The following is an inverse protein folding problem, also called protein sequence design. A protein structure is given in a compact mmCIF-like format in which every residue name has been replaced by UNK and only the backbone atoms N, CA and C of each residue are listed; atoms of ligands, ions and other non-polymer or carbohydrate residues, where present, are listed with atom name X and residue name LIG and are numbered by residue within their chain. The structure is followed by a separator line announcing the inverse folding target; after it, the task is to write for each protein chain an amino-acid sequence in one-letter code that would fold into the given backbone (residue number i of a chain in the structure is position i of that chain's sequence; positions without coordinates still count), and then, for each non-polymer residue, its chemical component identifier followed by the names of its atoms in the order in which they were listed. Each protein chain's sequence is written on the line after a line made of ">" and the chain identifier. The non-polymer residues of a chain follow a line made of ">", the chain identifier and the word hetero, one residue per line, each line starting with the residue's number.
data_IF_394331168721
#
_entry.id   IF_394331168721
#
_cell.length_a   1.000
_cell.length_b   1.000
_cell.length_c   1.000
_cell.angle_alpha   90.00
_cell.angle_beta   90.00
_cell.angle_gamma   90.00
#
_symmetry.space_group_name_H-M   'P 1'
#
loop_
_entity.id
_entity.type
_entity.pdbx_description
1 polymer ?
#
# COMPACT_ATOMS: atom_id res chain seq x y z
N UNK A 1 45.72 -22.22 -28.31
CA UNK A 1 45.02 -21.49 -29.38
C UNK A 1 43.58 -21.31 -28.89
N UNK A 2 43.16 -20.63 -28.40
CA UNK A 2 42.32 -19.96 -28.04
C UNK A 2 40.42 -19.73 -29.26
N UNK A 3 40.16 -21.02 -29.00
CA UNK A 3 38.88 -20.55 -30.15
C UNK A 3 37.69 -19.77 -29.69
N UNK A 4 37.59 -18.21 -30.34
CA UNK A 4 36.85 -17.56 -30.08
C UNK A 4 35.75 -17.77 -30.57
N UNK A 5 34.61 -18.20 -29.72
CA UNK A 5 33.24 -18.37 -29.81
C UNK A 5 32.64 -17.46 -30.56
N UNK A 6 32.24 -17.36 -32.06
CA UNK A 6 31.70 -15.88 -32.57
C UNK A 6 30.90 -15.04 -31.91
N UNK A 7 31.02 -13.99 -31.51
CA UNK A 7 29.88 -13.09 -30.71
C UNK A 7 28.48 -13.06 -31.32
N UNK A 8 27.55 -13.40 -29.79
CA UNK A 8 26.17 -13.73 -30.20
C UNK A 8 25.46 -12.59 -31.29
N UNK A 9 24.89 -12.60 -32.15
CA UNK A 9 23.73 -12.15 -33.14
C UNK A 9 23.31 -11.09 -32.09
N UNK A 10 23.30 -9.52 -31.74
CA UNK A 10 23.28 -8.41 -31.58
C UNK A 10 22.11 -7.49 -32.19
N UNK A 11 21.01 -8.37 -31.79
CA UNK A 11 19.74 -8.06 -32.24
C UNK A 11 19.17 -7.04 -31.52
N UNK A 12 18.04 -5.79 -31.20
CA UNK A 12 17.91 -5.06 -30.39
C UNK A 12 16.95 -5.86 -29.39
N UNK A 13 17.18 -5.25 -28.15
CA UNK A 13 17.05 -5.96 -26.99
C UNK A 13 15.60 -5.58 -26.61
N UNK A 14 15.28 -4.08 -26.77
CA UNK A 14 14.01 -3.48 -26.51
C UNK A 14 12.79 -3.86 -27.72
N UNK A 15 12.41 -4.52 -27.54
CA UNK A 15 11.39 -5.16 -28.76
C UNK A 15 9.92 -4.52 -28.48
N UNK A 16 8.73 -4.44 -29.11
CA UNK A 16 7.27 -3.84 -28.79
C UNK A 16 7.11 -4.67 -28.00
N UNK A 17 7.67 -6.34 -28.73
CA UNK A 17 7.22 -7.90 -27.71
C UNK A 17 7.54 -7.70 -26.55
N UNK A 18 8.92 -7.82 -26.52
CA UNK A 18 9.30 -8.03 -24.86
C UNK A 18 8.67 -6.90 -23.87
N UNK A 19 8.71 -5.50 -24.12
CA UNK A 19 7.16 -4.65 -23.82
C UNK A 19 6.34 -5.17 -23.27
N UNK A 20 5.53 -5.98 -24.29
CA UNK A 20 4.03 -6.27 -24.06
C UNK A 20 3.93 -7.36 -23.07
N UNK A 21 4.61 -8.30 -23.23
CA UNK A 21 5.10 -9.53 -22.37
C UNK A 21 5.20 -9.17 -20.99
N UNK A 22 6.85 -8.01 -20.99
CA UNK A 22 7.12 -7.47 -19.63
C UNK A 22 5.94 -6.63 -18.74
N UNK A 23 5.18 -5.87 -19.90
CA UNK A 23 3.87 -5.26 -19.16
C UNK A 23 2.59 -6.11 -18.61
N UNK A 24 2.67 -7.02 -19.40
CA UNK A 24 1.42 -8.22 -18.82
C UNK A 24 1.92 -9.41 -17.71
N UNK A 25 2.95 -9.39 -17.59
CA UNK A 25 3.56 -10.15 -16.39
C UNK A 25 3.78 -9.29 -15.24
N UNK A 26 4.06 -8.04 -15.26
CA UNK A 26 4.26 -7.13 -14.50
C UNK A 26 2.89 -6.80 -14.10
N UNK A 27 2.04 -6.75 -14.88
CA UNK A 27 0.44 -6.31 -14.13
C UNK A 27 -0.37 -7.74 -13.46
N UNK A 28 -0.13 -8.85 -13.88
CA UNK A 28 -0.54 -9.79 -13.33
C UNK A 28 0.68 -10.30 -12.04
N UNK A 29 1.79 -9.92 -12.22
CA UNK A 29 2.15 -10.03 -10.68
C UNK A 29 1.89 -8.91 -9.55
N UNK A 30 1.74 -7.59 -10.30
CA UNK A 30 0.84 -6.67 -9.53
C UNK A 30 0.28 -7.10 -8.83
N UNK A 31 -1.22 -7.99 -9.40
CA UNK A 31 -2.54 -8.00 -8.98
C UNK A 31 -2.42 -9.10 -7.87
N UNK A 32 -1.36 -10.69 -8.30
CA UNK A 32 -1.14 -11.67 -7.99
C UNK A 32 -0.17 -11.26 -6.57
N UNK A 33 0.13 -10.21 -6.23
CA UNK A 33 0.84 -9.48 -4.82
C UNK A 33 -0.13 -9.66 -3.77
N UNK A 34 -0.38 -8.74 -3.98
CA UNK A 34 -2.02 -8.12 -2.43
C UNK A 34 -2.37 -9.74 -2.02
N UNK A 35 -3.32 -10.26 -3.26
CA UNK A 35 -4.11 -11.30 -2.96
C UNK A 35 -2.94 -12.50 -2.35
N UNK A 36 -1.77 -12.84 -3.07
CA UNK A 36 -0.88 -13.79 -1.98
C UNK A 36 -0.95 -13.24 -0.78
N UNK A 37 -0.36 -12.25 -0.58
CA UNK A 37 -0.09 -11.50 1.10
C UNK A 37 -1.42 -11.33 1.62
N UNK A 38 -2.48 -11.59 1.49
CA UNK A 38 -3.96 -11.47 2.27
C UNK A 38 -4.04 -12.77 2.92
N UNK A 39 -4.16 -13.98 1.82
CA UNK A 39 -4.46 -14.99 1.67
C UNK A 39 -3.57 -16.03 2.59
N UNK A 40 -2.08 -15.82 1.80
CA UNK A 40 -1.31 -16.60 2.57
C UNK A 40 0.07 -15.94 3.35
N UNK A 41 -0.36 -15.79 4.80
CA UNK A 41 0.05 -14.61 5.48
C UNK A 41 1.40 -15.02 5.90
N UNK A 42 2.10 -16.42 5.78
CA UNK A 42 3.32 -17.00 5.74
C UNK A 42 4.27 -17.35 4.80
N UNK A 43 4.15 -16.38 3.76
CA UNK A 43 5.43 -16.29 2.72
C UNK A 43 5.28 -14.94 2.02
N UNK A 44 5.73 -13.88 1.82
CA UNK A 44 5.81 -12.80 0.99
C UNK A 44 6.52 -13.20 -0.63
N UNK A 45 5.65 -12.94 -1.51
CA UNK A 45 6.35 -13.37 -2.54
C UNK A 45 7.18 -12.01 -3.08
N UNK A 46 6.92 -11.12 -2.58
CA UNK A 46 8.23 -10.27 -2.83
C UNK A 46 9.05 -10.24 -1.72
N UNK A 47 10.44 -10.26 -1.40
CA UNK A 47 11.33 -9.80 -0.37
C UNK A 47 12.18 -8.85 -0.80
N UNK A 48 12.54 -8.08 0.06
CA UNK A 48 13.43 -6.70 -0.10
C UNK A 48 15.28 -7.35 -1.04
N UNK A 49 15.51 -8.24 -0.63
CA UNK A 49 16.74 -8.92 -1.12
C UNK A 49 17.03 -9.70 -2.26
N UNK A 50 15.67 -10.84 -2.39
CA UNK A 50 15.73 -11.45 -3.43
C UNK A 50 14.29 -11.73 -3.67
N UNK A 51 13.54 -10.85 -4.87
CA UNK A 51 11.57 -11.26 -4.56
C UNK A 51 11.91 -12.82 -5.43
N UNK A 52 11.34 -13.94 -4.79
CA UNK A 52 11.23 -15.19 -4.56
C UNK A 52 10.34 -15.72 -5.55
N UNK A 53 9.53 -15.09 -6.07
CA UNK A 53 7.95 -15.06 -6.98
C UNK A 53 8.20 -14.47 -8.44
N UNK A 54 9.33 -13.31 -8.19
CA UNK A 54 9.96 -12.64 -9.36
C UNK A 54 10.83 -13.63 -9.75
N UNK A 55 11.49 -14.68 -9.21
CA UNK A 55 12.79 -15.16 -9.83
C UNK A 55 12.23 -16.42 -10.24
N UNK A 56 11.17 -16.99 -9.58
CA UNK A 56 10.48 -18.55 -10.04
C UNK A 56 9.80 -17.91 -11.27
N UNK A 57 9.24 -16.95 -11.55
CA UNK A 57 8.38 -16.49 -12.91
C UNK A 57 9.33 -16.17 -13.83
N UNK A 58 10.84 -15.47 -13.47
CA UNK A 58 11.61 -15.20 -14.81
C UNK A 58 12.08 -16.30 -14.98
N UNK A 59 12.64 -17.60 -13.83
CA UNK A 59 13.27 -19.16 -13.96
C UNK A 59 11.90 -20.33 -15.13
N UNK A 60 10.85 -20.12 -14.99
CA UNK A 60 9.70 -20.45 -15.35
C UNK A 60 9.49 -19.87 -17.22
N UNK A 61 9.49 -18.48 -17.43
CA UNK A 61 9.69 -17.67 -18.34
C UNK A 61 10.58 -18.47 -19.69
N UNK A 62 12.05 -18.14 -18.86
CA UNK A 62 13.28 -18.46 -19.12
C UNK A 62 13.30 -19.71 -19.96
N UNK A 63 13.16 -20.67 -19.23
CA UNK A 63 13.25 -22.68 -19.04
C UNK A 63 12.35 -22.93 -19.52
N UNK A 64 10.56 -22.59 -19.12
CA UNK A 64 9.84 -23.56 -19.22
C UNK A 64 9.08 -22.95 -20.65
N UNK A 65 8.36 -21.61 -21.10
CA UNK A 65 8.11 -20.77 -21.90
C UNK A 65 8.61 -21.33 -22.95
N UNK A 66 9.75 -20.67 -23.02
CA UNK A 66 11.32 -20.36 -23.91
C UNK A 66 11.34 -21.16 -24.62
N UNK A 67 11.46 -22.40 -24.07
CA UNK A 67 12.12 -23.39 -25.46
C UNK A 67 10.65 -23.96 -25.66
N UNK A 68 9.39 -23.98 -25.47
CA UNK A 68 8.14 -24.12 -26.05
C UNK A 68 8.08 -23.21 -26.70
N UNK A 69 8.40 -22.06 -27.00
CA UNK A 69 8.18 -20.91 -28.56
C UNK A 69 8.50 -20.94 -29.34
N UNK A 70 9.50 -22.31 -29.67
CA UNK A 70 10.34 -22.63 -30.77
C UNK A 70 10.81 -21.82 -31.45
N UNK A 71 10.32 -21.37 -33.11
CA UNK A 71 10.49 -20.17 -33.65
C UNK A 71 10.29 -18.77 -33.26
N UNK A 72 9.55 -18.46 -32.36
CA UNK A 72 9.02 -17.68 -31.48
C UNK A 72 9.98 -17.30 -30.29
N UNK A 73 10.91 -17.92 -29.93
CA UNK A 73 12.00 -18.08 -29.03
C UNK A 73 12.15 -16.84 -28.30
N UNK A 74 11.96 -16.57 -27.23
CA UNK A 74 12.59 -14.80 -26.79
C UNK A 74 14.14 -14.78 -26.87
N UNK A 75 14.56 -13.23 -27.14
CA UNK A 75 16.11 -13.15 -26.92
C UNK A 75 16.86 -13.20 -25.64
N UNK A 76 18.21 -13.74 -25.14
CA UNK A 76 18.63 -13.06 -24.03
C UNK A 76 18.43 -10.97 -23.81
N UNK A 77 18.22 -10.53 -24.16
CA UNK A 77 18.09 -9.39 -24.42
C UNK A 77 16.46 -9.22 -24.16
N UNK A 78 15.67 -9.87 -24.95
CA UNK A 78 14.00 -9.78 -24.36
C UNK A 78 13.79 -10.16 -23.30
N UNK A 79 14.33 -11.20 -22.62
CA UNK A 79 14.47 -11.63 -21.33
C UNK A 79 14.71 -10.99 -20.12
N UNK A 80 16.28 -10.23 -20.32
CA UNK A 80 16.77 -9.48 -19.78
C UNK A 80 15.79 -7.94 -19.52
N UNK A 81 15.05 -7.33 -20.86
CA UNK A 81 14.18 -6.22 -20.69
C UNK A 81 13.03 -6.85 -19.80
N UNK A 82 12.39 -8.24 -19.74
CA UNK A 82 11.21 -8.64 -18.98
C UNK A 82 11.23 -8.64 -17.63
N UNK A 83 12.71 -9.16 -17.44
CA UNK A 83 13.12 -9.26 -15.85
C UNK A 83 13.49 -7.79 -15.17
N UNK A 84 14.21 -7.45 -15.98
CA UNK A 84 14.19 -5.95 -15.68
C UNK A 84 12.98 -4.82 -15.22
N UNK A 85 12.18 -4.93 -15.78
CA UNK A 85 10.82 -4.30 -15.77
C UNK A 85 9.84 -5.15 -14.89
N UNK A 86 9.95 -6.08 -14.42
CA UNK A 86 9.42 -7.23 -13.38
C UNK A 86 9.93 -6.97 -11.79
N UNK A 87 11.30 -6.33 -11.79
CA UNK A 87 12.43 -6.49 -11.14
C UNK A 87 12.31 -4.71 -10.17
N UNK A 88 11.83 -3.64 -11.23
CA UNK A 88 11.52 -2.44 -11.26
C UNK A 88 9.57 -2.21 -10.50
N UNK A 89 8.98 -3.29 -11.22
CA UNK A 89 7.97 -3.09 -10.38
C UNK A 89 7.81 -3.25 -9.17
N UNK A 90 8.26 -4.45 -8.97
CA UNK A 90 8.62 -5.34 -7.68
C UNK A 90 8.71 -4.21 -6.73
N UNK A 91 9.89 -4.00 -6.72
CA UNK A 91 10.42 -2.74 -5.79
C UNK A 91 9.50 -1.14 -5.56
N UNK A 92 8.84 -0.87 -6.81
CA UNK A 92 8.12 0.02 -6.86
C UNK A 92 6.89 -0.34 -5.99
N UNK A 93 5.98 -1.73 -6.49
CA UNK A 93 4.75 -1.78 -5.77
C UNK A 93 4.59 -2.61 -4.40
N UNK A 94 6.25 -3.22 -3.91
CA UNK A 94 5.50 -3.81 -2.96
C UNK A 94 6.38 -2.72 -1.85
N UNK A 95 7.67 -2.49 -1.88
CA UNK A 95 8.32 -1.39 -1.00
C UNK A 95 7.74 -0.03 -0.80
N UNK A 96 7.87 0.48 -2.01
CA UNK A 96 7.10 2.02 -2.53
C UNK A 96 5.91 2.47 -1.98
N UNK A 97 5.06 1.68 -2.60
CA UNK A 97 3.88 1.55 -2.56
C UNK A 97 3.32 1.09 -0.85
N UNK A 98 3.36 -0.02 -1.02
CA UNK A 98 2.80 -0.99 0.68
C UNK A 98 3.75 -0.06 1.65
N UNK A 99 4.47 -0.08 1.47
CA UNK A 99 5.65 0.30 2.59
C UNK A 99 6.01 1.62 3.07
N UNK A 100 6.30 2.23 2.65
CA UNK A 100 7.06 3.79 2.11
C UNK A 100 5.59 5.04 2.36
N UNK A 101 4.86 4.56 1.04
CA UNK A 101 3.62 5.36 0.72
C UNK A 101 2.86 6.00 2.01
N UNK A 102 2.14 4.42 2.53
CA UNK A 102 1.60 4.91 4.16
C UNK A 102 2.26 5.77 5.17
N UNK A 103 3.71 5.40 5.36
CA UNK A 103 4.76 5.78 6.04
C UNK A 103 4.76 7.48 5.81
N UNK A 104 4.96 7.42 4.56
CA UNK A 104 5.16 9.27 4.19
C UNK A 104 4.22 10.17 4.38
N UNK A 105 2.68 9.65 4.01
CA UNK A 105 1.33 9.75 3.98
C UNK A 105 1.17 10.47 5.42
N UNK A 106 1.32 8.92 6.61
CA UNK A 106 0.83 9.22 8.01
C UNK A 106 1.94 9.99 8.57
N UNK A 107 3.44 9.70 8.11
CA UNK A 107 4.19 9.88 8.99
C UNK A 107 4.60 11.55 9.68
N UNK A 108 3.73 12.42 8.87
CA UNK A 108 3.63 14.28 9.69
C UNK A 108 2.37 13.43 10.77
N UNK A 109 1.77 13.21 10.35
CA UNK A 109 0.47 12.80 11.77
C UNK A 109 0.88 12.40 13.20
N UNK A 110 1.96 11.25 12.70
CA UNK A 110 2.55 10.55 14.01
C UNK A 110 3.60 11.53 14.72
N UNK A 111 4.42 12.61 13.71
CA UNK A 111 5.71 13.36 14.21
C UNK A 111 4.46 14.49 14.87
N UNK A 112 3.54 15.07 14.40
CA UNK A 112 2.82 16.27 14.88
C UNK A 112 2.74 16.39 16.68
N UNK A 113 2.58 14.90 17.14
CA UNK A 113 2.06 14.30 18.38
C UNK A 113 3.40 13.96 19.23
N UNK A 114 4.44 13.88 18.86
CA UNK A 114 5.85 14.02 19.36
C UNK A 114 6.67 15.19 19.01
N UNK A 115 6.60 16.08 18.56
CA UNK A 115 7.78 17.11 18.04
C UNK A 115 7.06 19.01 18.63
N UNK A 116 7.63 19.00 19.72
CA UNK A 116 7.01 20.33 20.32
C UNK A 116 7.28 21.34 19.79
N UNK A 117 8.11 21.30 18.45
CA UNK A 117 7.97 22.42 17.52
C UNK A 117 7.06 22.85 16.92
N UNK A 118 5.84 21.48 16.50
CA UNK A 118 4.59 21.99 15.86
C UNK A 118 3.51 22.20 16.62
N UNK A 119 3.76 21.83 17.46
CA UNK A 119 2.93 22.00 18.95
C UNK A 119 2.06 23.55 18.49
N UNK A 120 2.47 24.84 18.63
CA UNK A 120 2.21 25.43 17.78
C UNK A 120 1.00 25.85 16.77
N UNK A 121 0.98 24.93 16.23
CA UNK A 121 0.02 24.62 14.91
C UNK A 121 -0.94 24.03 15.42
N UNK A 122 -1.23 23.52 16.20
CA UNK A 122 -2.42 22.96 17.11
C UNK A 122 -2.45 24.68 18.06
N UNK A 123 -3.25 25.54 17.87
CA UNK A 123 -3.28 26.41 18.55
C UNK A 123 -3.90 26.37 20.13
N UNK A 124 -3.67 26.73 20.86
CA UNK A 124 -4.47 26.54 23.01
C UNK A 124 -5.53 26.72 22.83
N UNK A 125 -6.58 27.14 21.80
CA UNK A 125 -7.49 27.46 22.22
C UNK A 125 -8.78 27.22 20.74
N UNK A 126 -7.82 25.89 20.68
CA UNK A 126 -8.90 24.14 19.44
C UNK A 126 -9.26 25.19 18.51
N UNK A 127 -9.01 26.23 17.97
CA UNK A 127 -9.49 26.47 16.41
C UNK A 127 -8.69 26.14 15.72
N UNK A 128 -8.35 24.99 15.54
CA UNK A 128 -7.67 24.47 14.18
C UNK A 128 -8.49 24.03 13.13
N UNK A 129 -8.48 24.69 11.60
CA UNK A 129 -8.93 24.42 10.55
C UNK A 129 -7.92 23.82 9.89
N UNK A 130 -8.43 21.97 10.17
CA UNK A 130 -7.53 21.50 9.71
C UNK A 130 -8.92 20.89 8.77
N UNK A 131 -7.44 20.47 7.22
CA UNK A 131 -8.09 19.91 6.37
C UNK A 131 -9.34 18.87 6.57
N UNK A 132 -10.80 18.98 6.01
CA UNK A 132 -11.93 18.84 6.84
C UNK A 132 -11.96 17.05 6.46
N UNK A 133 -10.63 16.00 5.94
CA UNK A 133 -11.11 15.08 5.30
C UNK A 133 -10.04 13.93 5.90
N UNK A 134 -10.52 12.68 6.57
CA UNK A 134 -9.00 12.28 7.06
C UNK A 134 -8.45 12.34 8.67
N UNK A 135 -9.13 12.39 9.43
CA UNK A 135 -8.53 12.65 10.95
C UNK A 135 -9.20 11.86 11.81
N UNK A 136 -8.42 10.97 12.68
CA UNK A 136 -8.18 10.40 14.16
C UNK A 136 -9.36 11.58 14.96
N UNK A 137 -10.12 10.87 15.63
CA UNK A 137 -10.36 12.08 16.83
C UNK A 137 -9.86 12.70 17.55
N UNK A 138 -9.57 14.12 17.39
CA UNK A 138 -8.87 14.80 18.17
C UNK A 138 -9.50 14.90 19.55
N UNK A 139 -9.09 14.88 20.78
CA UNK A 139 -10.06 15.07 22.11
C UNK A 139 -10.11 16.51 22.11
N UNK A 140 -11.25 17.20 22.23
CA UNK A 140 -11.53 18.45 22.35
C UNK A 140 -10.79 19.44 23.30
N UNK A 141 -9.88 19.07 24.30
CA UNK A 141 -9.14 19.16 25.00
C UNK A 141 -8.01 18.25 25.15
N UNK A 142 -6.67 19.02 25.39
CA UNK A 142 -5.81 17.73 25.76
C UNK A 142 -4.57 17.10 24.91
N UNK A 143 -3.63 16.67 25.06
CA UNK A 143 -3.08 16.67 24.21
C UNK A 143 -3.12 14.64 23.43
N UNK A 144 -3.10 14.37 22.58
CA UNK A 144 -3.37 12.92 21.93
C UNK A 144 -2.36 12.11 22.82
N UNK A 145 -3.47 11.21 23.11
CA UNK A 145 -2.99 10.14 24.11
C UNK A 145 -2.73 9.39 23.41
N UNK A 146 -1.50 8.60 23.19
CA UNK A 146 -0.79 7.53 22.24
C UNK A 146 -1.44 6.36 23.05
N UNK A 147 -1.97 5.82 24.24
CA UNK A 147 -2.85 4.54 24.74
C UNK A 147 -3.85 4.91 24.03
N UNK A 148 -4.74 5.41 23.35
CA UNK A 148 -6.00 5.39 23.02
C UNK A 148 -5.90 4.90 21.89
N UNK A 149 -7.46 3.97 22.24
CA UNK A 149 -7.58 2.51 21.10
C UNK A 149 -7.48 3.79 19.59
N UNK A 150 -8.38 4.74 19.96
CA UNK A 150 -8.55 5.60 18.23
C UNK A 150 -6.90 5.66 17.83
N UNK A 151 -6.39 5.95 18.27
CA UNK A 151 -4.87 6.21 17.75
C UNK A 151 -4.45 4.67 17.63
N UNK A 152 -4.47 3.93 18.17
CA UNK A 152 -3.74 2.67 17.80
C UNK A 152 -4.46 2.17 16.85
N UNK A 153 -5.75 2.07 17.08
CA UNK A 153 -6.53 1.22 15.45
C UNK A 153 -6.03 2.16 14.16
N UNK A 154 -6.01 3.76 14.11
CA UNK A 154 -6.25 4.27 13.10
C UNK A 154 -4.91 4.79 12.45
N UNK A 155 -3.63 4.86 13.74
CA UNK A 155 -2.36 5.26 13.29
C UNK A 155 -1.25 4.58 13.65
N UNK A 156 -1.49 3.24 14.37
CA UNK A 156 -0.57 2.44 15.10
C UNK A 156 -1.12 1.24 13.83
N UNK A 157 -2.15 1.32 13.63
CA UNK A 157 -2.97 -0.36 13.33
C UNK A 157 -2.79 0.19 11.25
N UNK A 158 -2.45 1.66 10.85
CA UNK A 158 -2.20 1.82 9.41
C UNK A 158 -0.57 2.14 9.31
N UNK A 159 0.20 2.21 10.45
CA UNK A 159 1.35 2.06 10.05
C UNK A 159 1.91 0.92 10.26
N UNK A 160 1.37 -0.43 11.22
CA UNK A 160 2.08 -1.55 11.59
C UNK A 160 1.09 -2.67 11.09
N UNK A 161 0.22 -2.61 10.35
CA UNK A 161 -1.32 -3.21 10.62
C UNK A 161 -1.74 -3.62 11.50
N UNK A 162 -3.22 -4.20 11.53
CA UNK A 162 -3.93 -4.54 12.25
C UNK A 162 -3.82 -5.64 12.82
N UNK A 163 -3.39 -5.83 13.99
CA UNK A 163 -3.50 -7.35 14.90
C UNK A 163 -5.05 -7.57 14.43
N UNK A 164 -4.89 -9.45 13.68
CA UNK A 164 -6.38 -10.08 13.84
C UNK A 164 -6.93 -10.23 15.39
N UNK A 165 -8.45 -9.67 15.54
CA UNK A 165 -8.65 -9.58 16.76
C UNK A 165 -9.35 -8.45 17.34
N UNK A 166 -8.83 -7.55 17.24
CA UNK A 166 -9.40 -6.12 17.98
C UNK A 166 -9.89 -5.47 16.43
N UNK A 167 -11.59 -6.06 16.00
CA UNK A 167 -12.62 -5.86 15.14
C UNK A 167 -13.53 -4.71 15.36
N UNK A 168 -13.82 -3.68 16.29
CA UNK A 168 -13.85 -2.48 16.60
C UNK A 168 -13.70 -1.42 17.11
N UNK A 169 -13.00 -0.13 16.63
CA UNK A 169 -13.00 0.93 17.40
C UNK A 169 -13.90 2.44 16.81
N UNK A 170 -15.11 2.14 17.90
CA UNK A 170 -15.75 3.27 17.30
C UNK A 170 -15.34 4.74 17.75
N UNK A 171 -15.60 5.28 15.98
CA UNK A 171 -14.74 6.67 16.17
C UNK A 171 -15.61 7.46 17.16
N UNK A 172 -14.73 8.69 18.31
CA UNK A 172 -15.62 9.40 19.09
C UNK A 172 -15.27 11.08 18.23
N UNK A 173 -14.60 11.23 17.37
CA UNK A 173 -15.07 12.25 16.97
C UNK A 173 -16.05 13.05 16.75
N UNK A 174 -16.39 13.97 17.09
CA UNK A 174 -17.68 14.75 16.85
C UNK A 174 -17.62 15.99 15.72
N UNK A 175 -18.38 15.61 14.55
CA UNK A 175 -18.53 16.87 13.70
C UNK A 175 -19.38 17.78 14.02
N UNK A 176 -18.75 19.02 14.38
CA UNK A 176 -20.11 20.14 14.02
C UNK A 176 -20.29 20.69 12.78
N UNK A 177 -21.34 21.51 12.47
CA UNK A 177 -21.15 21.73 10.79
C UNK A 177 -22.49 22.63 11.60
N UNK A 178 -22.65 23.98 10.78
CA UNK A 178 -23.74 25.27 10.84
C UNK A 178 -24.41 24.93 9.31
N UNK A 179 -25.68 24.75 9.52
CA UNK A 179 -26.24 25.01 8.02
C UNK A 179 -26.99 26.73 7.88
N UNK A 180 -27.59 26.40 6.95
CA UNK A 180 -27.57 28.00 6.39
C UNK A 180 -28.48 29.06 7.17
N UNK A 181 -29.42 28.15 7.65
CA UNK A 181 -29.99 28.84 9.05
C UNK A 181 -29.53 29.36 9.83
N UNK A 182 -28.22 28.95 9.97
CA UNK A 182 -27.00 29.13 11.36
C UNK A 182 -27.40 28.49 12.61
N UNK A 183 -27.73 27.21 12.52
CA UNK A 183 -28.15 26.30 13.41
C UNK A 183 -26.98 25.51 13.33
N UNK A 184 -26.55 24.87 14.52
CA UNK A 184 -25.25 24.41 14.72
C UNK A 184 -25.36 22.77 15.05
N UNK A 185 -24.90 21.93 14.20
CA UNK A 185 -25.52 20.40 14.13
C UNK A 185 -24.03 19.74 14.58
N UNK A 186 -24.40 18.95 16.01
CA UNK A 186 -22.71 18.37 15.87
C UNK A 186 -23.84 16.37 16.23
N UNK A 187 -22.71 15.98 15.14
CA UNK A 187 -22.92 13.85 14.94
C UNK A 187 -21.47 13.46 15.55
N UNK A 188 -21.42 12.57 15.58
CA UNK A 188 -20.53 11.83 15.45
C UNK A 188 -20.20 11.20 13.89
N UNK A 189 -18.85 11.49 13.62
CA UNK A 189 -18.32 11.30 12.65
C UNK A 189 -18.23 9.93 11.72
N UNK A 190 -18.82 9.49 12.56
CA UNK A 190 -18.85 7.82 12.34
C UNK A 190 -19.75 6.79 13.17
N UNK A 191 -20.72 7.75 13.86
CA UNK A 191 -22.27 7.04 14.42
C UNK A 191 -22.77 6.25 13.31
N UNK A 192 -22.31 4.90 13.26
CA UNK A 192 -22.91 3.87 12.77
C UNK A 192 -22.45 3.41 13.99
N UNK A 193 -23.51 2.29 14.96
CA UNK A 193 -23.61 1.99 15.88
C UNK A 193 -23.34 0.10 15.68
N UNK A 194 -21.67 0.27 15.74
CA UNK A 194 -22.02 -1.40 16.17
C UNK A 194 -22.33 -1.98 17.28
N UNK A 195 -24.15 -1.92 17.49
CA UNK A 195 -24.58 -2.51 17.79
C UNK A 195 -24.22 -4.61 17.79
N UNK A 196 -23.83 -5.02 19.41
CA UNK A 196 -23.58 -6.39 19.08
C UNK A 196 -25.07 -7.05 18.61
N UNK A 197 -25.78 -6.64 17.81
CA UNK A 197 -27.24 -7.56 17.68
C UNK A 197 -28.30 -6.45 17.26
N UNK A 198 -28.27 -6.40 16.13
CA UNK A 198 -29.69 -6.32 15.30
C UNK A 198 -29.65 -4.70 14.81
N UNK A 199 -29.96 -4.51 14.09
CA UNK A 199 -30.81 -3.13 13.13
C UNK A 199 -29.85 -2.60 12.09
N UNK A 200 -30.50 -2.42 11.16
CA UNK A 200 -30.03 -1.47 10.12
C UNK A 200 -29.22 -0.38 9.50
N UNK A 201 -28.24 -0.40 10.20
CA UNK A 201 -27.21 0.75 9.69
C UNK A 201 -25.69 0.29 10.04
N UNK A 202 -25.56 -0.84 8.73
CA UNK A 202 -24.03 -1.15 8.86
C UNK A 202 -23.43 -0.36 7.33
N UNK A 203 -22.57 0.19 7.17
CA UNK A 203 -21.81 1.02 5.79
C UNK A 203 -20.82 -0.26 5.40
N UNK A 204 -21.89 -1.51 4.58
CA UNK A 204 -21.37 -2.15 4.48
C UNK A 204 -20.02 -2.05 2.95
N UNK A 205 -18.38 -2.36 3.45
CA UNK A 205 -17.39 -1.94 2.67
C UNK A 205 -17.39 -3.15 2.44
N UNK A 206 -17.61 -4.51 1.44
CA UNK A 206 -17.47 -4.85 0.29
C UNK A 206 -18.05 -4.26 -0.89
#
# INVERSE_FOLDING_TARGET
>A
MSDRLPPPASGPSLTPRAIAIGALAAVTFALATPYNDWQYTSSYLYCHFMPPGVTVLVLVLALGVNPLLGARRLRLGELAVITAMLLVLGGVVSSGLNRFFPQVIAGPAKLLTSTPELAPLAPANGDVVLPTRFFVGLPEHGPIRTDDAEYRYVVDGFNNGLVRGDLAVGHRTVVAWRSADGVTHRATACSGALAAGGGDDVLDLD
#
